data_IF_582128596476
#
_entry.id   IF_582128596476
#
_cell.length_a   1.000
_cell.length_b   1.000
_cell.length_c   1.000
_cell.angle_alpha   90.00
_cell.angle_beta   90.00
_cell.angle_gamma   90.00
#
_symmetry.space_group_name_H-M   'P 1'
#
loop_
_entity.id
_entity.type
_entity.pdbx_description
1 polymer ?
#
# COMPACT_ATOMS: atom_id res chain seq x y z
N UNK A 1 -22.34 7.36 -5.84
CA UNK A 1 -21.29 7.42 -5.82
C UNK A 1 -20.88 8.69 -4.98
N UNK A 2 -21.10 9.61 -5.41
CA UNK A 2 -21.21 11.04 -4.88
C UNK A 2 -21.94 10.99 -3.27
N UNK A 3 -22.96 10.23 -3.38
CA UNK A 3 -23.93 10.15 -1.57
C UNK A 3 -23.13 8.79 -1.18
N UNK A 4 -22.37 7.93 -1.32
CA UNK A 4 -21.46 7.24 -0.65
C UNK A 4 -20.11 7.86 -0.09
N UNK A 5 -19.35 8.65 -1.19
CA UNK A 5 -18.38 8.92 -1.01
C UNK A 5 -18.49 10.19 0.11
N UNK A 6 -19.44 11.20 0.00
CA UNK A 6 -20.55 12.17 1.56
C UNK A 6 -20.16 11.69 2.51
N UNK A 7 -20.91 9.79 2.28
CA UNK A 7 -21.47 9.35 3.59
C UNK A 7 -19.91 8.81 4.21
N UNK A 8 -19.07 8.65 3.32
CA UNK A 8 -17.93 7.47 3.56
C UNK A 8 -16.82 8.88 4.78
N UNK A 9 -17.30 9.84 4.13
CA UNK A 9 -16.50 11.36 4.81
C UNK A 9 -17.13 11.04 6.06
N UNK A 10 -18.26 11.43 6.04
CA UNK A 10 -19.05 11.89 7.64
C UNK A 10 -18.59 10.35 8.23
N UNK A 11 -18.70 9.39 8.06
CA UNK A 11 -18.68 7.89 9.01
C UNK A 11 -16.69 8.38 9.39
N UNK A 12 -16.01 8.48 8.39
CA UNK A 12 -14.86 8.74 8.76
C UNK A 12 -14.60 9.52 9.75
N UNK A 13 -15.08 11.06 9.69
CA UNK A 13 -14.56 12.13 10.60
C UNK A 13 -15.42 11.58 12.29
N UNK A 14 -16.01 10.26 12.27
CA UNK A 14 -16.84 10.01 13.27
C UNK A 14 -15.90 8.62 13.85
N UNK A 15 -14.82 8.30 13.13
CA UNK A 15 -14.05 6.93 13.99
C UNK A 15 -13.24 7.60 14.64
N UNK A 16 -13.12 6.89 15.62
CA UNK A 16 -12.01 7.32 16.77
C UNK A 16 -10.70 6.90 16.73
N UNK A 17 -10.08 8.20 17.05
CA UNK A 17 -8.32 7.89 16.41
C UNK A 17 -8.25 8.04 14.93
N UNK A 18 -8.74 8.73 14.46
CA UNK A 18 -8.71 8.39 12.53
C UNK A 18 -7.44 10.03 12.22
N UNK A 19 -7.86 10.83 13.52
CA UNK A 19 -6.20 12.18 13.69
C UNK A 19 -5.00 10.99 13.77
N UNK A 20 -4.83 10.10 14.62
CA UNK A 20 -3.76 9.43 14.39
C UNK A 20 -3.27 8.22 13.20
N UNK A 21 -4.38 7.64 12.86
CA UNK A 21 -4.12 6.87 11.75
C UNK A 21 -3.62 8.03 10.28
N UNK A 22 -4.10 9.12 10.15
CA UNK A 22 -4.03 10.32 9.09
C UNK A 22 -2.43 10.73 9.37
N UNK A 23 -2.09 10.69 11.19
CA UNK A 23 -0.75 11.38 10.64
C UNK A 23 0.44 10.38 10.71
N UNK A 24 -0.11 8.81 11.16
CA UNK A 24 0.55 7.86 10.89
C UNK A 24 0.79 7.85 9.11
N UNK A 25 -0.79 7.55 8.55
CA UNK A 25 -0.18 7.82 7.03
C UNK A 25 0.84 9.18 6.37
N UNK A 26 0.55 9.99 6.80
CA UNK A 26 1.21 11.04 6.44
C UNK A 26 3.05 10.89 6.92
N UNK A 27 3.17 10.66 8.28
CA UNK A 27 4.32 10.11 8.39
C UNK A 27 5.49 9.11 7.75
N UNK A 28 4.31 7.74 6.89
CA UNK A 28 5.11 7.12 6.24
C UNK A 28 5.16 7.58 4.69
N UNK A 29 4.17 8.61 4.20
CA UNK A 29 4.33 9.29 3.08
C UNK A 29 5.53 10.00 2.93
N UNK A 30 5.74 10.93 4.03
CA UNK A 30 7.08 11.45 4.43
C UNK A 30 8.32 11.03 4.44
N UNK A 31 8.36 9.61 4.92
CA UNK A 31 9.95 8.91 4.69
C UNK A 31 9.71 8.17 3.56
N UNK A 32 8.48 7.89 3.04
CA UNK A 32 9.04 7.62 1.61
C UNK A 32 9.39 8.49 0.67
N UNK A 33 8.80 9.75 0.75
CA UNK A 33 9.52 10.79 -0.26
C UNK A 33 10.90 10.88 0.58
N UNK A 34 11.40 10.81 1.63
CA UNK A 34 12.50 10.79 2.20
C UNK A 34 13.62 9.94 1.57
N UNK A 35 13.12 9.03 1.34
CA UNK A 35 13.98 7.62 1.35
C UNK A 35 14.05 7.77 -0.32
N UNK A 36 12.75 7.90 -0.81
CA UNK A 36 13.29 7.96 -2.09
C UNK A 36 14.16 8.38 -3.10
N UNK A 37 13.93 10.27 -2.83
CA UNK A 37 14.99 11.01 -2.39
C UNK A 37 16.50 11.04 -2.49
N UNK A 38 16.87 10.06 -1.30
CA UNK A 38 17.83 9.96 -1.14
C UNK A 38 18.68 8.50 -1.58
N UNK A 39 17.92 7.66 -1.85
CA UNK A 39 18.25 6.63 -2.55
C UNK A 39 18.56 6.39 -4.33
N UNK A 40 17.11 7.04 -4.53
CA UNK A 40 16.94 7.51 -5.95
C UNK A 40 17.19 6.06 -6.86
N UNK A 41 16.46 5.07 -6.41
CA UNK A 41 16.25 3.13 -7.13
C UNK A 41 17.22 2.08 -6.31
N UNK A 42 17.81 3.31 -5.60
CA UNK A 42 19.17 2.04 -5.20
C UNK A 42 18.48 0.68 -4.65
N UNK A 43 17.14 1.12 -4.12
CA UNK A 43 16.37 -0.14 -3.29
C UNK A 43 14.97 0.24 -3.28
N UNK A 44 13.85 -1.02 -3.40
CA UNK A 44 12.90 -0.63 -3.65
C UNK A 44 12.14 -0.06 -1.89
N UNK A 45 12.50 -0.25 -0.89
CA UNK A 45 11.95 0.06 0.39
C UNK A 45 10.94 1.74 0.38
N UNK A 46 11.54 2.71 -0.33
CA UNK A 46 10.53 3.64 -0.56
C UNK A 46 9.31 3.04 -0.94
N UNK A 47 8.75 2.31 -1.80
CA UNK A 47 7.90 1.92 -2.61
C UNK A 47 6.83 1.25 -0.79
N UNK A 48 7.29 0.75 0.01
CA UNK A 48 6.98 0.06 0.90
C UNK A 48 5.91 1.14 1.79
N UNK A 49 6.88 2.30 2.04
CA UNK A 49 6.10 3.42 2.65
C UNK A 49 5.52 4.29 2.25
N UNK A 50 5.09 4.53 0.47
CA UNK A 50 4.05 5.21 -0.42
C UNK A 50 2.77 4.02 -0.29
N UNK A 51 2.99 2.78 -0.10
CA UNK A 51 2.05 1.64 0.25
C UNK A 51 1.52 1.53 1.90
N UNK A 52 1.81 1.67 2.78
CA UNK A 52 1.37 2.06 4.22
C UNK A 52 0.60 2.62 4.52
N UNK A 53 0.17 3.55 4.10
CA UNK A 53 -1.10 4.70 4.17
C UNK A 53 -2.58 4.09 3.81
N UNK A 54 -2.32 3.18 3.13
CA UNK A 54 -3.32 1.92 2.47
C UNK A 54 -3.90 0.89 3.79
N UNK A 55 -2.70 1.05 4.65
CA UNK A 55 -3.56 0.19 5.80
C UNK A 55 -4.11 0.83 7.08
N UNK A 56 -3.36 1.80 6.67
CA UNK A 56 -3.98 3.01 8.08
C UNK A 56 -5.30 3.19 6.97
N UNK A 57 -5.67 3.60 6.40
CA UNK A 57 -7.31 3.89 5.81
C UNK A 57 -7.99 2.86 6.17
N UNK A 58 -7.47 1.52 5.80
CA UNK A 58 -8.30 0.22 5.81
C UNK A 58 -8.87 0.59 7.27
N UNK A 59 -7.45 0.45 8.44
CA UNK A 59 -7.89 -0.15 10.01
C UNK A 59 -8.77 1.05 10.04
N UNK A 60 -8.43 2.16 9.66
CA UNK A 60 -9.26 3.60 10.40
C UNK A 60 -11.14 3.30 9.83
N UNK A 61 -11.31 2.80 8.76
CA UNK A 61 -13.01 2.57 8.66
C UNK A 61 -13.39 1.38 9.45
N UNK A 62 -12.47 0.26 9.48
CA UNK A 62 -12.92 -0.60 10.51
C UNK A 62 -13.35 -0.42 11.91
N UNK A 63 -12.55 0.37 12.36
CA UNK A 63 -12.39 1.08 13.39
C UNK A 63 -13.92 1.68 13.74
N UNK A 64 -14.60 2.40 13.02
CA UNK A 64 -15.81 2.97 12.47
C UNK A 64 -17.14 2.03 12.88
N UNK A 65 -17.00 0.45 12.68
CA UNK A 65 -17.86 -0.47 13.22
C UNK A 65 -18.50 -1.07 14.37
N UNK A 66 -17.47 -0.83 15.18
CA UNK A 66 -17.75 -0.44 16.54
C UNK A 66 -18.64 0.69 17.13
N UNK A 67 -18.80 1.62 16.86
CA UNK A 67 -20.06 2.49 16.54
C UNK A 67 -21.14 1.98 16.91
N UNK A 68 -21.81 2.51 17.75
CA UNK A 68 -23.66 1.41 18.43
C UNK A 68 -24.46 1.91 16.76
N UNK A 69 -24.03 3.05 16.11
CA UNK A 69 -24.75 3.65 15.55
C UNK A 69 -24.70 2.95 13.47
N UNK A 70 -23.95 1.72 13.36
CA UNK A 70 -23.71 1.18 12.39
C UNK A 70 -23.98 -0.34 12.62
N UNK A 71 -25.37 -0.97 13.01
CA UNK A 71 -26.10 -2.20 12.94
C UNK A 71 -26.74 -2.63 11.98
N UNK A 72 -27.15 -1.73 10.85
CA UNK A 72 -27.36 -1.69 9.44
C UNK A 72 -26.61 -2.62 8.45
N UNK A 73 -26.98 -3.61 8.27
CA UNK A 73 -26.45 -4.34 7.63
C UNK A 73 -25.72 -3.87 5.81
N UNK A 74 -26.14 -2.89 5.40
CA UNK A 74 -25.52 -2.86 3.84
C UNK A 74 -24.32 -1.67 4.80
N UNK A 75 -24.40 -0.80 5.48
CA UNK A 75 -23.55 0.25 5.37
C UNK A 75 -22.26 -0.20 6.09
N UNK A 76 -22.92 -1.58 6.99
CA UNK A 76 -21.78 -2.10 7.80
C UNK A 76 -20.91 -2.90 6.10
N UNK A 77 -21.63 -3.17 5.80
CA UNK A 77 -21.12 -4.20 4.10
C UNK A 77 -19.92 -3.09 3.73
N UNK A 78 -20.52 -2.20 3.65
CA UNK A 78 -20.19 -0.94 2.95
C UNK A 78 -18.77 -0.22 3.72
N UNK A 79 -18.83 -0.10 4.85
CA UNK A 79 -17.62 0.04 5.32
C UNK A 79 -16.67 -0.93 5.22
N UNK A 80 -16.74 -2.22 5.23
CA UNK A 80 -15.58 -3.12 5.20
C UNK A 80 -14.95 -3.17 3.69
N UNK A 81 -15.86 -3.38 2.33
CA UNK A 81 -15.85 -3.28 1.28
C UNK A 81 -15.30 -2.57 0.17
N UNK A 82 -16.40 -0.74 0.19
CA UNK A 82 -16.20 -0.22 -0.47
C UNK A 82 -15.87 1.29 0.11
N UNK A 83 -16.09 1.74 0.93
CA UNK A 83 -15.25 2.79 1.43
C UNK A 83 -13.88 3.09 1.75
N UNK A 84 -13.49 2.40 2.49
CA UNK A 84 -11.65 1.96 2.12
C UNK A 84 -11.25 2.30 1.14
N UNK A 85 -11.59 1.28 -0.38
CA UNK A 85 -11.34 1.11 -1.31
C UNK A 85 -11.70 2.29 -2.25
N UNK A 86 -12.98 3.31 -1.93
CA UNK A 86 -12.56 4.60 -2.64
C UNK A 86 -11.39 5.78 -2.07
N UNK A 87 -10.83 5.51 -1.18
CA UNK A 87 -9.79 6.39 -0.80
C UNK A 87 -8.41 5.32 -1.94
N UNK A 88 -8.31 4.65 -0.87
CA UNK A 88 -7.25 3.75 -1.05
C UNK A 88 -6.87 3.41 -2.80
N UNK A 89 -7.63 3.15 -3.66
CA UNK A 89 -6.90 3.12 -5.29
C UNK A 89 -7.11 4.23 -5.72
N UNK A 90 -7.94 5.26 -5.53
CA UNK A 90 -6.69 6.61 -6.09
C UNK A 90 -5.66 6.94 -5.41
N UNK A 91 -5.75 6.92 -4.52
CA UNK A 91 -4.26 7.25 -3.78
C UNK A 91 -3.32 6.20 -4.02
N UNK A 92 -2.73 5.53 -4.20
CA UNK A 92 -2.03 4.21 -4.24
C UNK A 92 -1.63 4.07 -5.98
N UNK A 93 -2.90 4.63 -6.95
CA UNK A 93 -2.41 4.70 -7.90
C UNK A 93 -1.89 6.26 -8.46
N UNK A 94 -1.89 6.88 -7.99
CA UNK A 94 -1.40 8.77 -7.99
C UNK A 94 -0.13 8.62 -7.52
N UNK A 95 0.05 7.61 -6.20
CA UNK A 95 1.21 7.83 -5.82
C UNK A 95 2.27 6.89 -6.57
N UNK A 96 2.03 5.52 -7.23
CA UNK A 96 2.67 4.76 -8.15
C UNK A 96 3.14 5.71 -9.24
N UNK A 97 1.96 6.54 -9.85
CA UNK A 97 2.39 7.24 -10.94
C UNK A 97 3.34 8.52 -10.63
N UNK A 98 2.83 9.22 -9.42
CA UNK A 98 4.12 10.39 -9.57
C UNK A 98 5.25 9.83 -8.65
N UNK A 99 5.61 8.39 -7.97
CA UNK A 99 7.07 8.04 -7.96
C UNK A 99 7.56 8.05 -9.32
N UNK A 100 6.72 6.97 -10.39
CA UNK A 100 7.07 6.39 -11.70
C UNK A 100 7.42 7.73 -12.09
N UNK A 101 6.63 9.04 -12.12
CA UNK A 101 7.05 9.88 -13.16
C UNK A 101 8.61 10.61 -12.90
N UNK A 102 9.05 10.25 -11.38
CA UNK A 102 9.97 10.69 -11.18
C UNK A 102 11.10 9.83 -11.45
N UNK A 103 10.59 8.43 -11.39
CA UNK A 103 11.58 7.38 -11.67
C UNK A 103 12.34 7.51 -13.14
N UNK A 104 11.49 7.51 -13.92
CA UNK A 104 11.62 7.70 -14.82
C UNK A 104 12.52 9.01 -15.55
N UNK A 105 12.26 9.93 -15.05
CA UNK A 105 13.06 11.11 -15.12
C UNK A 105 14.01 10.91 -14.76
N UNK A 106 14.48 9.89 -13.63
CA UNK A 106 15.89 9.83 -13.11
C UNK A 106 16.49 8.53 -13.86
N UNK A 107 16.13 7.82 -14.85
CA UNK A 107 16.20 7.11 -15.74
C UNK A 107 16.44 7.50 -17.00
N UNK A 108 16.29 8.52 -17.59
CA UNK A 108 16.82 9.27 -18.35
C UNK A 108 18.01 10.40 -18.52
N UNK A 109 18.49 10.34 -16.75
CA UNK A 109 19.75 11.25 -16.96
C UNK A 109 20.49 10.59 -15.96
N UNK A 110 22.07 11.27 -16.30
CA UNK A 110 23.09 10.36 -15.65
C UNK A 110 22.84 10.93 -14.42
N UNK A 111 22.78 10.10 -13.22
CA UNK A 111 23.14 10.43 -11.91
C UNK A 111 23.85 9.59 -11.21
N UNK A 112 24.99 10.68 -10.51
CA UNK A 112 26.26 9.75 -9.64
C UNK A 112 27.42 8.74 -10.07
N UNK A 113 27.60 9.51 -11.13
CA UNK A 113 28.98 9.14 -12.05
C UNK A 113 28.74 7.84 -12.47
N UNK A 114 27.47 7.33 -12.60
CA UNK A 114 26.99 5.80 -13.29
C UNK A 114 26.46 5.88 -14.53
N UNK A 115 26.78 5.05 -15.46
CA UNK A 115 26.69 4.72 -16.59
C UNK A 115 25.24 4.85 -17.11
N UNK A 116 24.63 5.42 -18.36
CA UNK A 116 22.90 5.64 -18.27
C UNK A 116 22.13 3.91 -18.56
N UNK A 117 22.96 3.06 -19.20
CA UNK A 117 22.27 1.38 -18.89
C UNK A 117 22.45 1.14 -17.83
N UNK A 118 23.28 1.55 -16.91
CA UNK A 118 23.11 1.26 -15.12
C UNK A 118 22.25 1.75 -14.67
N UNK A 119 22.23 3.27 -14.93
CA UNK A 119 21.07 3.93 -14.16
C UNK A 119 19.77 3.62 -14.74
N UNK A 120 19.31 3.11 -15.46
CA UNK A 120 18.97 2.51 -16.15
C UNK A 120 17.62 1.55 -15.84
N UNK A 121 18.80 0.41 -15.99
CA UNK A 121 18.53 -0.71 -15.08
C UNK A 121 17.91 -1.10 -13.87
N UNK A 122 18.10 0.29 -13.03
CA UNK A 122 18.42 0.29 -11.17
C UNK A 122 17.01 0.96 -11.13
N UNK A 123 16.76 2.36 -11.88
CA UNK A 123 14.98 2.35 -11.70
C UNK A 123 14.18 1.19 -12.82
N UNK A 124 14.45 0.57 -13.47
CA UNK A 124 13.83 -0.42 -13.63
C UNK A 124 13.43 -1.69 -12.66
N UNK A 125 14.42 -2.13 -12.02
CA UNK A 125 14.03 -3.21 -10.96
C UNK A 125 13.65 -2.21 -9.62
N UNK A 126 13.74 -1.16 -9.65
CA UNK A 126 12.58 -0.77 -8.49
C UNK A 126 11.41 -0.62 -8.91
N UNK A 127 11.17 -0.30 -10.22
CA UNK A 127 9.76 -0.51 -10.77
C UNK A 127 8.88 -2.01 -10.17
N UNK A 128 9.82 -3.29 -10.82
CA UNK A 128 9.47 -4.76 -10.42
C UNK A 128 9.35 -4.89 -8.95
N UNK A 129 10.07 -4.54 -8.63
CA UNK A 129 10.28 -4.83 -6.95
C UNK A 129 9.05 -3.77 -6.47
N UNK A 130 8.74 -2.76 -6.32
CA UNK A 130 7.95 -1.65 -6.04
C UNK A 130 6.67 -2.13 -6.49
N UNK A 131 5.97 -2.72 -7.63
CA UNK A 131 4.52 -3.29 -8.09
C UNK A 131 4.58 -4.58 -7.09
N UNK A 132 5.16 -5.32 -6.77
CA UNK A 132 5.29 -6.67 -6.00
C UNK A 132 5.00 -6.12 -4.37
N UNK A 133 5.82 -5.29 -3.88
CA UNK A 133 5.45 -4.96 -2.45
C UNK A 133 3.87 -4.55 -2.35
N UNK A 134 3.95 -3.32 -3.21
CA UNK A 134 2.21 -2.90 -3.51
C UNK A 134 1.14 -3.69 -3.25
N UNK A 135 1.37 -4.60 -4.44
CA UNK A 135 0.35 -5.46 -4.28
C UNK A 135 0.62 -6.26 -2.98
N UNK A 136 1.51 -7.24 -2.43
CA UNK A 136 1.43 -7.52 -1.03
C UNK A 136 0.89 -6.77 0.28
N UNK A 137 0.53 -5.73 -0.23
CA UNK A 137 0.86 -4.64 1.11
C UNK A 137 -0.96 -4.71 0.57
N UNK A 138 -1.48 -4.26 -0.16
CA UNK A 138 -2.72 -4.44 -0.41
C UNK A 138 -3.51 -5.44 -0.53
N UNK A 139 -3.29 -6.65 -0.49
CA UNK A 139 -3.71 -7.71 0.04
C UNK A 139 -3.63 -7.94 1.30
N UNK A 140 -2.54 -7.23 2.02
CA UNK A 140 -2.35 -7.24 3.51
C UNK A 140 -3.29 -6.25 4.01
N UNK A 141 -3.54 -5.55 3.58
CA UNK A 141 -4.15 -4.08 3.76
C UNK A 141 -6.27 -4.82 3.86
N UNK A 142 -6.50 -5.12 2.96
CA UNK A 142 -7.53 -6.11 2.96
C UNK A 142 -7.92 -7.24 4.27
N UNK A 143 -6.76 -8.20 4.57
CA UNK A 143 -7.01 -9.51 5.29
C UNK A 143 -6.47 -9.20 7.22
N UNK A 144 -5.55 -7.76 6.92
CA UNK A 144 -4.75 -7.57 8.49
C UNK A 144 -5.69 -7.59 9.50
N UNK A 145 -6.77 -6.92 9.23
CA UNK A 145 -7.84 -6.72 10.06
C UNK A 145 -8.63 -7.91 10.68
N UNK A 146 -8.70 -8.64 9.77
CA UNK A 146 -8.99 -10.39 10.25
C UNK A 146 -8.35 -11.55 10.52
N UNK A 147 -7.38 -11.39 10.01
CA UNK A 147 -6.18 -11.84 10.58
C UNK A 147 -4.86 -11.70 11.08
N UNK A 148 -5.33 -10.69 11.99
CA UNK A 148 -3.72 -9.95 12.70
C UNK A 148 -2.43 -10.39 12.53
N UNK A 149 -2.52 -11.58 13.22
CA UNK A 149 -1.19 -12.59 13.77
C UNK A 149 -0.70 -13.35 12.83
N UNK A 150 -1.59 -14.11 12.20
CA UNK A 150 -1.28 -14.96 10.92
C UNK A 150 -1.01 -14.12 9.65
N UNK A 151 -1.70 -13.16 9.28
CA UNK A 151 -2.03 -12.38 8.25
C UNK A 151 -0.44 -11.35 8.68
N UNK A 152 -0.03 -10.80 9.47
CA UNK A 152 1.06 -9.91 9.68
C UNK A 152 2.37 -11.06 9.85
N UNK A 153 2.35 -12.06 10.01
CA UNK A 153 3.52 -13.18 9.87
C UNK A 153 3.62 -13.52 8.68
N UNK A 154 2.72 -13.71 7.83
CA UNK A 154 2.53 -13.98 5.85
C UNK A 154 3.11 -12.59 5.74
N UNK A 155 2.56 -11.72 6.00
CA UNK A 155 2.92 -10.55 5.14
C UNK A 155 4.85 -10.27 5.47
N UNK A 156 5.24 -10.52 6.61
CA UNK A 156 6.66 -10.57 6.92
C UNK A 156 7.62 -11.36 6.01
N UNK A 157 6.95 -12.55 6.35
CA UNK A 157 7.73 -14.02 5.34
C UNK A 157 7.71 -13.52 4.03
N UNK A 158 6.88 -12.90 3.45
CA UNK A 158 6.62 -12.33 2.12
C UNK A 158 7.44 -10.82 1.85
N UNK A 159 7.50 -9.96 2.36
CA UNK A 159 8.10 -9.05 2.21
C UNK A 159 9.28 -8.49 2.44
N UNK A 160 9.99 -8.80 3.81
CA UNK A 160 11.47 -9.16 3.84
C UNK A 160 12.56 -9.76 2.88
N UNK A 161 11.88 -10.95 2.15
CA UNK A 161 12.95 -11.23 1.13
C UNK A 161 12.94 -10.22 -0.24
N UNK A 162 11.93 -10.10 -0.45
CA UNK A 162 11.48 -9.10 -1.56
C UNK A 162 12.85 -7.82 -1.52
N UNK A 163 12.41 -6.98 -0.35
CA UNK A 163 13.36 -6.36 0.22
C UNK A 163 14.72 -6.58 0.14
N UNK A 164 15.53 -7.49 1.29
CA UNK A 164 16.50 -8.13 1.00
C UNK A 164 17.12 -7.87 -0.90
N UNK A 165 16.21 -8.87 -1.79
CA UNK A 165 16.70 -9.13 -3.13
C UNK A 165 16.80 -7.60 -3.60
N UNK A 166 15.69 -6.62 -3.39
CA UNK A 166 15.86 -5.31 -4.08
C UNK A 166 17.09 -4.20 -3.67
N UNK A 167 17.88 -4.88 -2.51
CA UNK A 167 19.07 -4.04 -1.95
C UNK A 167 20.42 -5.20 -2.87
N UNK A 168 20.13 -6.30 -3.09
CA UNK A 168 21.14 -7.20 -3.16
C UNK A 168 22.24 -6.32 -5.13
N UNK A 169 22.94 -5.82 -4.50
CA UNK A 169 24.04 -6.12 -5.84
C UNK A 169 24.27 -7.13 -6.68
N UNK A 170 23.98 -8.69 -6.24
CA UNK A 170 24.55 -9.79 -6.80
C UNK A 170 23.03 -9.72 -7.87
N UNK A 171 22.34 -9.52 -8.18
CA UNK A 171 21.56 -10.13 -8.66
C UNK A 171 21.52 -9.54 -10.50
N UNK A 172 22.61 -9.91 -11.01
CA UNK A 172 23.00 -9.89 -12.74
C UNK A 172 21.65 -10.22 -13.40
N UNK A 173 21.27 -10.90 -13.17
CA UNK A 173 19.90 -11.52 -14.19
C UNK A 173 18.85 -11.10 -14.13
N UNK A 174 18.69 -9.76 -12.91
CA UNK A 174 17.82 -9.21 -12.88
C UNK A 174 17.57 -7.49 -13.78
N UNK A 175 18.80 -7.26 -13.30
CA UNK A 175 19.89 -6.36 -13.97
C UNK A 175 20.07 -6.31 -15.37
N UNK A 176 20.45 -7.60 -16.17
CA UNK A 176 20.10 -7.62 -17.32
C UNK A 176 18.88 -7.54 -18.04
N UNK A 177 17.83 -7.93 -17.39
CA UNK A 177 16.47 -7.94 -17.86
C UNK A 177 15.66 -6.68 -17.68
N UNK A 178 15.79 -5.81 -16.46
CA UNK A 178 15.90 -4.40 -16.88
C UNK A 178 16.34 -3.54 -17.93
N UNK A 179 17.97 -3.73 -18.17
CA UNK A 179 18.89 -3.25 -19.49
C UNK A 179 17.38 -2.82 -20.62
N UNK A 180 17.69 -1.71 -20.65
CA UNK A 180 17.19 -1.33 -22.21
C UNK A 180 15.67 -1.54 -21.80
N UNK A 181 14.70 -2.05 -20.82
CA UNK A 181 13.49 -1.99 -20.90
C UNK A 181 12.69 -1.36 -19.45
N UNK A 182 13.19 -0.06 -19.79
CA UNK A 182 12.73 0.50 -18.27
C UNK A 182 11.30 0.87 -18.26
N UNK A 183 10.54 1.12 -19.51
CA UNK A 183 9.27 1.43 -19.53
C UNK A 183 8.49 0.15 -19.48
N UNK A 184 9.26 -0.98 -19.94
CA UNK A 184 8.43 -2.30 -19.36
C UNK A 184 8.37 -2.73 -17.81
N UNK A 185 9.19 -2.23 -17.32
CA UNK A 185 9.31 -2.29 -15.72
C UNK A 185 8.39 -1.81 -15.06
N UNK A 186 8.23 -0.39 -15.83
CA UNK A 186 7.17 0.35 -15.46
C UNK A 186 5.90 0.41 -15.46
N UNK A 187 5.58 -0.17 -16.49
CA UNK A 187 4.32 -0.82 -16.63
C UNK A 187 4.39 -2.34 -16.40
N UNK A 188 4.93 -2.97 -15.92
CA UNK A 188 4.95 -4.13 -15.49
C UNK A 188 4.40 -3.80 -13.76
N UNK A 189 4.84 -3.01 -13.06
CA UNK A 189 5.03 -2.64 -12.02
C UNK A 189 3.42 -1.82 -11.47
N UNK A 190 2.92 -0.85 -12.36
CA UNK A 190 1.26 -0.62 -13.07
C UNK A 190 0.30 -1.90 -12.72
N UNK A 191 0.36 -2.52 -13.44
CA UNK A 191 0.03 -4.31 -13.83
C UNK A 191 0.14 -4.61 -12.54
N UNK A 192 1.02 -4.74 -11.89
CA UNK A 192 0.68 -5.76 -10.62
C UNK A 192 0.09 -4.53 -9.92
N UNK A 193 -0.02 -3.07 -9.55
CA UNK A 193 -0.53 -2.12 -9.03
C UNK A 193 -2.36 -2.34 -8.70
N UNK A 194 -2.46 -2.88 -9.75
CA UNK A 194 -4.00 -2.91 -10.64
C UNK A 194 -4.34 -3.91 -10.02
N UNK A 195 -3.26 -4.70 -10.27
CA UNK A 195 -3.92 -6.86 -9.80
C UNK A 195 -3.85 -6.52 -8.43
N UNK A 196 -2.96 -5.64 -7.48
CA UNK A 196 -3.58 -5.28 -5.92
C UNK A 196 -5.08 -5.40 -5.78
N UNK A 197 -5.17 -3.45 -6.16
CA UNK A 197 -6.37 -3.00 -5.59
C UNK A 197 -7.64 -4.27 -5.88
N UNK A 198 -7.56 -4.84 -7.63
CA UNK A 198 -8.56 -5.48 -7.47
C UNK A 198 -8.82 -6.82 -6.83
N UNK A 199 -7.72 -7.30 -6.38
CA UNK A 199 -7.51 -8.51 -5.04
C UNK A 199 -7.61 -7.66 -3.65
N UNK A 200 -7.18 -6.66 -3.67
CA UNK A 200 -8.19 -6.22 -1.84
C UNK A 200 -9.42 -6.04 -2.44
N UNK A 201 -9.73 -5.54 -3.46
CA UNK A 201 -11.72 -5.92 -3.22
C UNK A 201 -12.25 -6.82 -2.98
N UNK A 202 -11.31 -7.82 -3.93
CA UNK A 202 -12.14 -9.09 -4.20
C UNK A 202 -11.66 -9.62 -2.56
N UNK A 203 -10.73 -9.59 -1.77
CA UNK A 203 -10.43 -9.89 -0.51
C UNK A 203 -11.69 -9.31 0.93
N UNK A 204 -11.38 -7.74 0.31
CA UNK A 204 -12.48 -7.44 1.47
C UNK A 204 -13.86 -8.26 1.30
N UNK A 205 -14.09 -8.19 0.45
CA UNK A 205 -15.89 -8.54 -0.62
C UNK A 205 -15.68 -10.22 0.05
N UNK A 206 -14.89 -10.97 -0.08
CA UNK A 206 -14.46 -12.41 0.01
C UNK A 206 -14.71 -12.40 1.93
N UNK A 207 -14.11 -12.07 2.64
CA UNK A 207 -13.48 -11.99 3.99
C UNK A 207 -14.97 -11.04 4.71
N UNK A 208 -15.56 -10.08 4.02
CA UNK A 208 -16.51 -9.39 5.29
C UNK A 208 -17.52 -9.71 6.15
N UNK A 209 -18.10 -10.82 6.09
CA UNK A 209 -18.40 -12.27 6.98
C UNK A 209 -17.95 -12.56 7.93
N UNK A 210 -16.38 -12.70 7.92
CA UNK A 210 -15.91 -13.22 8.83
C UNK A 210 -15.75 -11.97 10.29
N UNK A 211 -15.55 -12.37 11.42
CA UNK A 211 -14.92 -11.64 12.59
C UNK A 211 -13.95 -11.31 12.43
N UNK A 212 -13.92 -10.05 13.02
CA UNK A 212 -12.45 -9.49 13.00
C UNK A 212 -11.78 -10.35 13.89
N UNK A 213 -10.20 -10.67 14.00
CA UNK A 213 -9.28 -10.88 15.43
C UNK A 213 -9.25 -10.66 16.46
N UNK A 214 -9.48 -11.11 17.79
CA UNK A 214 -9.82 -11.32 19.22
C UNK A 214 -8.84 -9.47 19.75
N UNK A 215 -7.55 -9.67 19.21
CA UNK A 215 -6.60 -8.82 19.49
C UNK A 215 -7.40 -7.83 18.89
N UNK A 216 -7.63 -7.89 17.29
CA UNK A 216 -8.23 -6.17 17.16
C UNK A 216 -9.60 -5.29 17.80
N UNK A 217 -10.65 -6.78 18.17
CA UNK A 217 -11.67 -6.46 18.68
C UNK A 217 -11.00 -5.56 20.04
N UNK A 218 -9.71 -6.15 20.88
CA UNK A 218 -10.08 -5.51 22.11
C UNK A 218 -9.05 -4.21 21.86
N UNK A 219 -8.57 -4.30 20.79
CA UNK A 219 -7.43 -3.23 21.05
C UNK A 219 -8.70 -1.77 20.47
N UNK A 220 -9.75 -2.10 19.59
CA UNK A 220 -10.55 -1.15 19.51
C UNK A 220 -11.67 -0.81 20.12
N UNK A 221 -12.27 -1.99 21.08
CA UNK A 221 -12.92 -1.67 22.38
C UNK A 221 -12.16 -0.98 23.43
N UNK A 222 -10.90 -1.25 23.78
CA UNK A 222 -10.31 -0.24 24.50
C UNK A 222 -10.06 1.32 23.82
N UNK A 223 -9.77 1.77 22.74
CA UNK A 223 -10.34 2.97 22.55
C UNK A 223 -11.49 3.79 22.63
N UNK A 224 -12.60 2.80 22.44
CA UNK A 224 -14.22 3.50 22.77
C UNK A 224 -14.60 4.12 24.34
N UNK A 225 -13.71 3.18 25.21
CA UNK A 225 -13.69 2.84 26.59
C UNK A 225 -13.16 3.93 26.92
N UNK A 226 -12.35 5.08 26.56
CA UNK A 226 -11.79 6.41 27.06
C UNK A 226 -11.88 7.76 26.40
#
# INVERSE_FOLDING_TARGET
MVSDYKMAVQLWKLTPKVKMHLVFALVFLALGILYDSLLKGANAVSALYFALPCTFVHTSFVATNLSGMIQSSTVRKKIFTTFPNLFIIPYILLAYLGVGAFHLYLGMQPVNAVDYATNSALQGRFFLFAGIEILILLAYSAVGNKLLISGAAVFIIMILPIMLFSQSRHTPRIFAFCDGHLIGCFLFGLVMVIIGCVLSVFLTHLLYKRDLSELALKSLARSYMK
#
